data_IF_297205444865
#
_entry.id   IF_297205444865
#
_cell.length_a   1.000
_cell.length_b   1.000
_cell.length_c   1.000
_cell.angle_alpha   90.00
_cell.angle_beta   90.00
_cell.angle_gamma   90.00
#
_symmetry.space_group_name_H-M   'P 1'
#
loop_
_entity.id
_entity.type
_entity.pdbx_description
1 polymer ?
#
# COMPACT_ATOMS: atom_id res chain seq x y z
N UNK A 1 -0.10 -9.05 4.27
CA UNK A 1 1.02 -9.41 4.95
C UNK A 1 1.10 -10.93 4.79
N UNK A 2 2.31 -11.11 4.78
CA UNK A 2 2.74 -12.49 4.44
C UNK A 2 3.94 -12.70 5.89
N UNK A 3 3.43 -12.83 7.09
CA UNK A 3 4.66 -12.97 8.37
C UNK A 3 5.09 -14.22 8.84
N UNK A 4 4.63 -15.60 8.07
CA UNK A 4 5.41 -16.72 8.05
C UNK A 4 6.53 -16.62 7.58
N UNK A 5 6.80 -16.43 6.00
CA UNK A 5 8.17 -16.68 6.19
C UNK A 5 9.10 -15.90 6.87
N UNK A 6 9.14 -14.46 8.00
CA UNK A 6 9.63 -13.54 8.16
C UNK A 6 9.78 -14.50 9.74
N UNK A 7 8.91 -14.87 10.12
CA UNK A 7 8.58 -15.78 11.22
C UNK A 7 9.22 -16.52 11.07
N UNK A 8 9.72 -17.40 10.12
CA UNK A 8 10.71 -18.58 9.97
C UNK A 8 12.32 -17.95 9.81
N UNK A 9 12.27 -17.11 9.44
CA UNK A 9 13.75 -16.16 8.97
C UNK A 9 14.29 -15.86 10.31
N UNK A 10 13.62 -15.71 11.12
CA UNK A 10 13.73 -15.01 12.49
C UNK A 10 14.62 -16.48 13.30
N UNK A 11 14.02 -17.80 13.17
CA UNK A 11 13.91 -18.54 13.65
C UNK A 11 14.61 -19.65 13.91
N UNK A 12 15.48 -19.55 12.62
CA UNK A 12 16.52 -20.14 11.77
C UNK A 12 17.53 -19.70 12.21
N UNK A 13 17.86 -18.37 11.55
CA UNK A 13 19.07 -17.89 12.17
C UNK A 13 19.11 -16.82 13.33
N UNK A 14 18.02 -17.53 14.60
CA UNK A 14 18.14 -17.09 16.21
C UNK A 14 18.14 -15.63 16.10
N UNK A 15 17.74 -14.78 15.26
CA UNK A 15 17.75 -13.20 15.38
C UNK A 15 16.38 -12.55 16.55
N UNK A 16 16.96 -12.06 17.20
CA UNK A 16 16.10 -11.93 18.25
C UNK A 16 15.39 -10.45 18.05
N UNK A 17 16.13 -9.51 17.12
CA UNK A 17 15.64 -8.21 17.01
C UNK A 17 15.87 -8.02 15.16
N UNK A 18 15.14 -7.51 14.69
CA UNK A 18 15.54 -6.60 13.37
C UNK A 18 14.37 -6.12 12.98
N UNK A 19 15.08 -5.01 12.31
CA UNK A 19 13.88 -4.08 11.43
C UNK A 19 13.81 -3.94 10.08
N UNK A 20 12.76 -4.58 9.54
CA UNK A 20 13.27 -4.96 7.82
C UNK A 20 11.27 -4.80 6.79
N UNK A 21 12.06 -4.09 5.80
CA UNK A 21 10.95 -4.26 4.79
C UNK A 21 11.18 -5.78 3.70
N UNK A 22 10.13 -5.91 3.06
CA UNK A 22 10.29 -7.30 2.01
C UNK A 22 9.34 -6.98 0.98
N UNK A 23 9.47 -6.77 0.04
CA UNK A 23 8.51 -6.41 -1.33
C UNK A 23 8.77 -7.75 -1.94
N UNK A 24 7.55 -8.46 -2.03
CA UNK A 24 7.58 -9.75 -2.82
C UNK A 24 6.38 -10.10 -3.38
N UNK A 25 6.33 -10.90 -4.67
CA UNK A 25 5.07 -11.54 -4.79
C UNK A 25 4.48 -12.62 -3.42
N UNK A 26 2.97 -12.65 -3.94
CA UNK A 26 2.21 -14.04 -2.93
C UNK A 26 1.73 -14.74 -3.78
N UNK A 27 1.36 -16.14 -3.55
CA UNK A 27 0.42 -16.60 -4.13
C UNK A 27 -0.80 -17.17 -3.20
N UNK A 28 -2.11 -16.74 -3.99
CA UNK A 28 -3.44 -17.04 -3.03
C UNK A 28 -4.05 -17.89 -3.95
N UNK A 29 -4.90 -19.09 -3.88
CA UNK A 29 -5.92 -19.93 -4.67
C UNK A 29 -7.06 -19.39 -4.29
N UNK A 30 -7.14 -17.86 -4.18
CA UNK A 30 -8.25 -16.96 -4.09
C UNK A 30 -9.47 -17.60 -5.48
N UNK A 31 -10.81 -16.89 -5.24
CA UNK A 31 -11.18 -16.74 -6.41
C UNK A 31 -11.30 -15.25 -6.56
N UNK A 32 -10.73 -15.06 -8.00
CA UNK A 32 -10.06 -14.05 -8.17
C UNK A 32 -11.61 -13.49 -8.52
N UNK A 33 -11.04 -11.67 -8.20
CA UNK A 33 -12.12 -10.76 -8.92
C UNK A 33 -11.23 -9.69 -9.28
N UNK A 34 -11.35 -9.58 -10.70
CA UNK A 34 -10.46 -8.91 -11.57
C UNK A 34 -11.02 -7.14 -11.36
N UNK A 35 -11.98 -7.05 -11.51
CA UNK A 35 -12.59 -5.83 -11.43
C UNK A 35 -11.98 -4.84 -10.05
N UNK A 36 -11.53 -5.90 -9.04
CA UNK A 36 -11.26 -4.76 -7.57
C UNK A 36 -9.69 -5.46 -7.16
N UNK A 37 -9.26 -5.97 -8.35
CA UNK A 37 -7.42 -5.79 -8.03
C UNK A 37 -7.16 -7.00 -7.06
N UNK A 38 -8.08 -8.18 -7.44
CA UNK A 38 -7.80 -9.66 -6.90
C UNK A 38 -7.62 -10.73 -7.37
N UNK A 39 -6.37 -10.63 -7.64
CA UNK A 39 -5.31 -11.68 -7.78
C UNK A 39 -4.94 -12.91 -7.52
N UNK A 40 -4.60 -14.53 -8.05
CA UNK A 40 -3.93 -15.75 -7.39
C UNK A 40 -2.50 -14.75 -7.00
N UNK A 41 -1.63 -14.32 -8.02
CA UNK A 41 -0.61 -13.85 -7.81
C UNK A 41 -0.64 -12.36 -7.67
N UNK A 42 -0.06 -11.55 -6.41
CA UNK A 42 0.11 -10.23 -6.14
C UNK A 42 1.30 -9.87 -5.71
N UNK A 43 1.69 -8.61 -5.81
CA UNK A 43 2.95 -7.74 -4.90
C UNK A 43 1.79 -7.91 -3.38
N UNK A 44 3.05 -7.87 -2.27
CA UNK A 44 2.73 -7.27 -0.90
C UNK A 44 4.38 -6.87 -0.55
N UNK A 45 4.09 -5.36 0.17
CA UNK A 45 4.67 -4.43 0.46
C UNK A 45 4.82 -4.84 2.34
N UNK A 46 5.47 -5.63 2.76
CA UNK A 46 5.54 -5.53 3.98
C UNK A 46 7.13 -5.02 4.51
N UNK A 47 6.49 -4.32 5.81
CA UNK A 47 7.33 -4.00 6.97
C UNK A 47 7.27 -4.24 8.23
N UNK A 48 8.43 -4.83 9.32
CA UNK A 48 8.23 -5.25 10.40
C UNK A 48 9.16 -4.91 10.94
N UNK A 49 8.93 -4.74 12.64
CA UNK A 49 9.71 -4.29 13.52
C UNK A 49 9.73 -6.29 14.40
N UNK A 50 10.41 -7.08 14.62
CA UNK A 50 10.77 -7.72 15.59
C UNK A 50 11.61 -7.32 16.81
N UNK A 51 11.19 -7.69 17.82
CA UNK A 51 12.37 -7.20 19.09
C UNK A 51 11.30 -6.90 20.59
N UNK A 52 11.83 -7.34 21.67
CA UNK A 52 11.54 -6.60 22.73
C UNK A 52 11.96 -4.94 22.84
N UNK A 53 10.42 -4.07 22.84
CA UNK A 53 11.10 -2.67 23.17
C UNK A 53 9.45 -2.10 24.21
N UNK A 54 9.75 -1.38 24.77
CA UNK A 54 8.65 -0.48 25.29
C UNK A 54 7.20 -0.15 24.65
N UNK A 55 6.27 -0.37 25.45
CA UNK A 55 4.78 -0.88 24.66
C UNK A 55 4.57 0.89 23.94
N UNK A 56 3.84 0.02 22.60
CA UNK A 56 3.07 1.00 21.70
C UNK A 56 4.43 1.90 20.75
N UNK A 57 5.67 1.97 20.76
CA UNK A 57 6.34 2.49 20.02
C UNK A 57 6.54 1.75 18.70
N UNK A 58 6.92 0.94 18.87
CA UNK A 58 6.78 -0.04 17.42
C UNK A 58 5.76 0.46 16.69
N UNK A 59 4.47 0.16 17.11
CA UNK A 59 3.46 0.34 16.38
C UNK A 59 3.24 1.51 16.00
N UNK A 60 3.43 2.66 16.85
CA UNK A 60 3.08 3.37 16.33
C UNK A 60 4.02 4.20 14.96
N UNK A 61 5.64 4.05 15.02
CA UNK A 61 6.22 4.11 13.45
C UNK A 61 5.32 3.01 12.47
N UNK A 62 4.89 2.02 12.98
CA UNK A 62 4.44 1.68 11.66
C UNK A 62 3.00 2.24 11.41
N UNK A 63 2.01 2.81 12.29
CA UNK A 63 1.62 3.71 11.83
C UNK A 63 2.49 4.96 11.48
N UNK A 64 2.91 5.23 11.36
CA UNK A 64 4.14 6.32 11.09
C UNK A 64 4.27 6.42 9.42
N UNK A 65 4.81 5.00 9.17
CA UNK A 65 5.03 4.44 7.41
C UNK A 65 3.72 4.45 7.05
N UNK A 66 2.53 4.34 7.54
CA UNK A 66 0.84 4.32 6.99
C UNK A 66 0.88 5.66 6.26
N UNK A 67 0.96 6.63 7.17
CA UNK A 67 0.79 7.77 7.24
C UNK A 67 1.71 8.58 6.31
N UNK A 68 2.83 8.58 6.54
CA UNK A 68 3.76 8.87 5.15
C UNK A 68 3.41 8.46 4.37
N UNK A 69 3.65 6.94 3.53
CA UNK A 69 3.14 6.32 2.08
C UNK A 69 1.96 6.62 1.69
N UNK A 70 1.04 6.79 2.20
CA UNK A 70 -0.58 7.25 1.91
C UNK A 70 -0.48 8.67 1.58
N UNK A 71 -0.03 9.49 2.04
CA UNK A 71 0.18 10.84 2.00
C UNK A 71 0.92 11.13 0.62
N UNK A 72 2.38 10.37 0.79
CA UNK A 72 3.34 10.77 -0.52
C UNK A 72 2.66 9.95 -1.92
N UNK A 73 1.82 8.85 -1.75
CA UNK A 73 0.93 8.84 -3.15
C UNK A 73 0.22 9.94 -3.14
N UNK A 74 -0.15 10.49 -2.56
CA UNK A 74 -1.62 11.29 -3.42
C UNK A 74 -3.05 10.66 -3.78
N UNK A 75 -3.52 10.14 -2.71
CA UNK A 75 -4.06 8.76 -3.37
C UNK A 75 -5.80 9.40 -3.21
N UNK A 76 -5.55 11.08 -2.16
CA UNK A 76 -6.36 11.19 -1.73
C UNK A 76 -7.08 10.75 -0.26
N UNK A 77 -7.86 11.26 0.28
CA UNK A 77 -8.09 11.40 1.76
C UNK A 77 -8.27 9.51 2.33
N UNK A 78 -7.62 9.58 3.45
CA UNK A 78 -7.67 7.86 3.96
C UNK A 78 -7.72 8.16 5.13
N UNK A 79 -8.14 6.30 5.72
CA UNK A 79 -8.44 6.49 7.08
C UNK A 79 -7.31 5.15 7.31
N UNK A 80 -7.10 5.58 8.92
CA UNK A 80 -6.81 4.36 9.29
C UNK A 80 -7.30 3.74 10.33
N UNK A 81 -8.27 2.84 10.84
CA UNK A 81 -9.05 1.94 11.59
C UNK A 81 -8.05 1.29 12.50
N UNK A 82 -8.55 1.23 13.90
CA UNK A 82 -7.34 0.95 14.89
C UNK A 82 -7.96 0.32 15.70
N UNK A 83 -7.91 -0.96 16.40
CA UNK A 83 -8.48 -1.71 17.38
C UNK A 83 -7.08 -2.77 18.25
N UNK A 84 -7.61 -3.52 18.87
CA UNK A 84 -6.99 -3.95 19.71
C UNK A 84 -7.68 -5.66 20.35
N UNK A 85 -7.07 -6.81 20.12
CA UNK A 85 -7.56 -8.37 20.19
C UNK A 85 -7.90 -7.95 21.50
N UNK A 86 -7.42 -7.50 22.29
CA UNK A 86 -7.90 -8.12 23.99
C UNK A 86 -8.78 -7.03 24.51
N UNK A 87 -9.47 -6.21 23.53
CA UNK A 87 -10.76 -5.25 23.41
C UNK A 87 -11.81 -6.10 22.39
N UNK A 88 -11.12 -6.32 21.75
CA UNK A 88 -11.96 -8.18 20.91
C UNK A 88 -12.50 -8.93 22.23
N UNK A 89 -11.49 -9.47 22.64
CA UNK A 89 -11.75 -10.63 24.03
C UNK A 89 -12.19 -9.99 25.15
N UNK A 90 -12.18 -9.23 25.07
CA UNK A 90 -13.13 -8.29 26.12
C UNK A 90 -14.56 -8.74 25.87
N UNK A 91 -14.93 -7.78 24.93
CA UNK A 91 -16.21 -7.78 24.78
C UNK A 91 -16.83 -8.63 24.52
N UNK A 92 -16.54 -9.91 23.38
CA UNK A 92 -16.84 -11.11 23.19
C UNK A 92 -17.66 -11.83 24.61
N UNK A 93 -16.27 -12.13 25.37
CA UNK A 93 -16.58 -12.27 27.23
C UNK A 93 -17.73 -12.52 27.53
N UNK A 94 -17.72 -10.16 27.42
CA UNK A 94 -18.66 -9.58 28.15
C UNK A 94 -20.00 -10.08 27.42
N UNK A 95 -20.37 -10.48 26.24
CA UNK A 95 -21.82 -10.91 25.67
C UNK A 95 -21.59 -12.49 25.61
N UNK A 96 -21.39 -13.17 26.84
CA UNK A 96 -21.34 -14.42 26.91
C UNK A 96 -21.04 -15.28 25.61
N UNK A 97 -20.21 -14.70 24.74
CA UNK A 97 -19.60 -15.88 23.86
C UNK A 97 -18.04 -16.81 24.52
N UNK A 98 -18.62 -17.81 24.17
CA UNK A 98 -17.54 -18.90 24.28
C UNK A 98 -15.74 -18.39 23.66
N UNK A 99 -15.04 -18.94 24.94
CA UNK A 99 -13.36 -18.97 23.94
C UNK A 99 -13.15 -19.43 22.84
N UNK A 100 -13.88 -20.67 22.56
CA UNK A 100 -14.15 -21.60 21.51
C UNK A 100 -15.28 -21.18 20.06
N UNK A 101 -16.00 -19.76 20.51
CA UNK A 101 -16.58 -19.19 19.78
C UNK A 101 -15.40 -17.94 19.43
N UNK A 102 -14.80 -17.13 19.94
CA UNK A 102 -14.06 -16.16 19.24
C UNK A 102 -14.04 -15.57 17.84
N UNK A 103 -13.20 -17.21 17.41
CA UNK A 103 -12.75 -16.79 15.85
C UNK A 103 -14.25 -16.43 14.89
N UNK A 104 -15.09 -17.48 15.10
CA UNK A 104 -16.17 -17.44 14.24
C UNK A 104 -17.03 -16.14 14.54
N UNK A 105 -17.28 -15.78 15.78
CA UNK A 105 -17.98 -14.42 15.98
C UNK A 105 -17.34 -13.25 15.41
N UNK A 106 -15.90 -13.13 15.23
CA UNK A 106 -14.82 -12.40 15.21
C UNK A 106 -15.48 -12.16 13.39
N UNK A 107 -15.08 -13.40 12.81
CA UNK A 107 -15.57 -13.72 11.21
C UNK A 107 -16.78 -13.27 10.92
N UNK A 108 -17.50 -12.90 11.53
CA UNK A 108 -19.06 -12.38 11.14
C UNK A 108 -19.06 -10.78 11.76
N UNK A 109 -18.89 -10.03 12.66
CA UNK A 109 -18.75 -9.08 12.84
C UNK A 109 -17.72 -8.12 11.99
N UNK A 110 -16.50 -9.09 11.33
CA UNK A 110 -15.41 -8.56 10.43
C UNK A 110 -16.41 -8.13 9.18
N UNK A 111 -17.52 -8.95 8.96
CA UNK A 111 -18.66 -8.17 7.81
C UNK A 111 -19.36 -6.81 7.98
N UNK A 112 -19.47 -6.30 9.40
CA UNK A 112 -19.85 -5.12 9.09
C UNK A 112 -19.44 -4.25 8.07
N UNK A 113 -17.76 -4.41 7.77
CA UNK A 113 -17.44 -3.43 6.93
C UNK A 113 -18.08 -3.74 5.28
N UNK A 114 -19.09 -4.33 4.87
CA UNK A 114 -19.53 -4.55 4.04
C UNK A 114 -21.06 -4.76 4.04
N UNK A 115 -21.58 -5.50 5.18
CA UNK A 115 -23.04 -5.51 5.48
C UNK A 115 -23.66 -4.94 6.66
N UNK A 116 -25.11 -4.55 6.75
CA UNK A 116 -25.46 -4.12 7.75
C UNK A 116 -25.79 -5.08 9.05
N UNK A 117 -25.50 -4.80 10.09
CA UNK A 117 -25.91 -4.99 11.07
C UNK A 117 -26.79 -5.93 11.53
N UNK A 118 -28.38 -5.89 10.57
CA UNK A 118 -29.07 -7.06 11.27
C UNK A 118 -28.77 -8.11 10.34
N UNK A 119 -27.83 -8.29 9.26
CA UNK A 119 -27.55 -9.47 8.59
C UNK A 119 -26.37 -9.88 9.45
N UNK A 120 -25.61 -9.32 10.37
CA UNK A 120 -24.37 -9.86 10.91
C UNK A 120 -25.16 -10.76 12.38
N UNK A 121 -26.04 -9.88 13.03
CA UNK A 121 -26.93 -9.95 13.91
C UNK A 121 -27.64 -11.69 13.77
N UNK A 122 -28.55 -11.80 12.27
CA UNK A 122 -29.03 -12.75 11.66
C UNK A 122 -28.07 -14.00 11.73
N UNK A 123 -26.40 -13.82 11.53
CA UNK A 123 -25.73 -15.14 11.17
C UNK A 123 -25.24 -15.28 12.70
N UNK A 124 -25.15 -14.29 13.84
CA UNK A 124 -24.80 -14.54 14.44
C UNK A 124 -25.19 -15.43 15.61
N UNK A 125 -26.60 -15.41 15.44
CA UNK A 125 -27.64 -15.72 15.95
C UNK A 125 -27.97 -17.68 14.96
N UNK A 126 -28.09 -17.27 14.04
CA UNK A 126 -28.75 -18.52 13.54
C UNK A 126 -27.38 -19.79 13.13
N UNK A 127 -26.50 -19.26 12.76
CA UNK A 127 -25.66 -20.16 12.39
C UNK A 127 -24.23 -20.02 13.36
N UNK A 128 -24.45 -19.37 14.47
CA UNK A 128 -23.21 -19.07 15.56
C UNK A 128 -23.61 -19.43 16.63
N UNK A 129 -25.36 -19.85 17.17
CA UNK A 129 -25.74 -19.88 18.03
C UNK A 129 -25.77 -19.00 19.50
N UNK A 130 -25.28 -18.08 19.22
CA UNK A 130 -25.25 -16.46 20.09
C UNK A 130 -26.66 -16.62 20.13
N UNK A 131 -27.21 -16.37 21.73
CA UNK A 131 -28.71 -15.92 22.12
C UNK A 131 -28.45 -14.44 22.14
N UNK A 132 -29.87 -14.18 21.28
CA UNK A 132 -30.37 -12.73 21.08
C UNK A 132 -30.19 -11.39 21.95
N UNK A 133 -29.96 -11.37 23.16
CA UNK A 133 -29.23 -10.69 24.52
C UNK A 133 -27.71 -10.62 24.18
N UNK A 134 -27.12 -11.63 23.92
CA UNK A 134 -25.78 -11.59 23.55
C UNK A 134 -25.31 -10.41 22.34
N UNK A 135 -26.08 -10.61 21.04
CA UNK A 135 -25.86 -9.94 20.28
C UNK A 135 -26.45 -8.72 20.25
N UNK A 136 -27.51 -8.22 20.73
CA UNK A 136 -27.63 -6.82 20.92
C UNK A 136 -27.13 -6.21 21.98
N UNK A 137 -26.19 -6.61 22.85
CA UNK A 137 -25.06 -6.02 23.99
C UNK A 137 -23.76 -6.22 22.71
N UNK A 138 -23.68 -7.31 21.79
CA UNK A 138 -22.34 -7.25 21.16
C UNK A 138 -22.74 -5.95 20.27
N UNK A 139 -23.88 -5.56 19.52
CA UNK A 139 -24.20 -4.59 18.70
C UNK A 139 -23.89 -3.49 19.44
N UNK A 140 -24.09 -3.41 20.19
CA UNK A 140 -23.84 -1.86 21.16
C UNK A 140 -22.13 -1.59 21.29
N UNK A 141 -21.26 -2.54 21.63
CA UNK A 141 -20.10 -2.50 21.70
C UNK A 141 -19.20 -2.02 19.96
N UNK A 142 -19.85 -3.24 19.20
CA UNK A 142 -19.19 -3.02 17.90
C UNK A 142 -19.53 -2.05 17.22
N UNK A 143 -20.15 -1.24 16.99
CA UNK A 143 -21.23 -0.56 16.30
C UNK A 143 -21.06 1.17 16.99
N UNK A 144 -20.36 1.05 18.37
CA UNK A 144 -20.07 2.47 19.16
C UNK A 144 -19.61 3.33 18.14
N UNK A 145 -18.74 3.05 17.32
CA UNK A 145 -18.04 3.96 16.43
C UNK A 145 -19.32 5.00 15.60
N UNK A 146 -20.25 3.85 14.96
CA UNK A 146 -21.38 4.12 14.36
C UNK A 146 -22.53 5.12 14.86
N UNK A 147 -22.67 5.00 15.89
CA UNK A 147 -23.71 5.56 17.09
C UNK A 147 -22.88 7.20 17.69
N UNK A 148 -21.23 6.91 17.39
CA UNK A 148 -20.81 8.01 18.05
C UNK A 148 -19.48 8.54 17.08
N UNK A 149 -20.43 9.13 15.71
CA UNK A 149 -19.38 9.37 14.92
C UNK A 149 -18.09 10.62 15.01
N UNK A 150 -18.77 11.89 15.83
CA UNK A 150 -17.56 12.92 16.40
C UNK A 150 -17.08 12.41 17.00
N UNK A 151 -17.04 11.51 18.21
CA UNK A 151 -16.24 11.39 19.69
C UNK A 151 -14.33 11.09 19.04
N UNK A 152 -14.13 11.96 19.91
CA UNK A 152 -12.48 11.57 19.97
C UNK A 152 -12.42 10.11 20.07
N UNK A 153 -10.96 9.17 19.90
CA UNK A 153 -10.62 7.85 19.64
C UNK A 153 -10.43 7.60 21.38
N UNK A 154 -9.89 8.79 22.34
CA UNK A 154 -10.30 8.71 24.11
C UNK A 154 -10.88 8.60 24.10
N UNK A 155 -12.04 9.46 24.06
CA UNK A 155 -13.49 9.85 24.34
C UNK A 155 -14.29 8.36 24.09
N UNK A 156 -14.08 7.71 22.99
CA UNK A 156 -14.61 6.72 22.53
C UNK A 156 -14.13 4.88 23.46
N UNK A 157 -13.12 4.91 24.22
CA UNK A 157 -12.47 4.02 24.46
C UNK A 157 -13.35 4.36 26.40
N UNK A 158 -12.72 5.57 26.33
CA UNK A 158 -13.10 5.85 27.75
C UNK A 158 -14.83 5.21 28.02
N UNK A 159 -15.35 5.73 27.12
CA UNK A 159 -17.17 5.18 26.97
C UNK A 159 -17.21 3.83 27.30
N UNK A 160 -16.20 3.05 25.96
CA UNK A 160 -16.35 1.35 26.17
C UNK A 160 -16.54 1.30 27.90
N UNK A 161 -15.12 1.67 28.50
CA UNK A 161 -14.84 1.80 29.89
C UNK A 161 -16.39 1.90 30.94
N UNK A 162 -17.14 2.58 30.62
CA UNK A 162 -18.56 2.36 31.17
C UNK A 162 -19.21 1.97 31.29
N UNK A 163 -19.16 0.87 30.86
CA UNK A 163 -19.88 -0.51 30.60
C UNK A 163 -19.05 -1.57 31.75
N UNK A 164 -20.00 -1.53 32.98
CA UNK A 164 -19.18 -2.80 34.06
C UNK A 164 -18.77 -3.70 33.74
N UNK A 165 -19.32 -4.46 32.69
CA UNK A 165 -18.92 -5.52 32.16
C UNK A 165 -17.67 -5.69 31.50
N UNK A 166 -17.68 -4.83 30.73
CA UNK A 166 -16.31 -4.71 29.99
C UNK A 166 -15.09 -3.98 30.91
N UNK A 167 -15.49 -3.24 31.77
CA UNK A 167 -14.17 -2.57 33.12
C UNK A 167 -14.14 -4.16 34.17
N UNK A 168 -14.42 -4.90 34.27
CA UNK A 168 -14.30 -5.85 35.02
C UNK A 168 -13.39 -6.41 34.44
N UNK A 169 -13.41 -6.72 32.96
CA UNK A 169 -12.49 -7.56 32.73
C UNK A 169 -10.88 -7.11 32.52
N UNK A 170 -9.94 -7.67 33.16
CA UNK A 170 -8.59 -7.35 32.82
C UNK A 170 -7.44 -7.14 32.09
N UNK A 171 -7.90 -8.33 30.66
CA UNK A 171 -7.65 -8.18 29.38
C UNK A 171 -8.31 -6.65 28.38
N UNK A 172 -9.77 -6.49 28.81
CA UNK A 172 -10.24 -5.13 28.26
C UNK A 172 -9.39 -3.96 28.41
N UNK A 173 -9.19 -3.93 29.61
CA UNK A 173 -8.93 -3.06 30.69
C UNK A 173 -7.06 -2.63 30.12
N UNK A 174 -6.04 -3.88 30.10
CA UNK A 174 -5.01 -3.79 29.28
C UNK A 174 -4.82 -3.44 28.15
N UNK A 175 -5.81 -3.73 27.19
CA UNK A 175 -5.99 -3.62 25.32
C UNK A 175 -6.52 -1.98 25.16
N UNK A 176 -7.52 -1.41 26.43
CA UNK A 176 -7.82 0.29 26.33
C UNK A 176 -6.48 1.11 26.89
N UNK A 177 -5.70 0.68 27.96
CA UNK A 177 -4.61 1.80 27.97
C UNK A 177 -3.84 1.33 27.35
N UNK A 178 -3.40 0.21 26.34
CA UNK A 178 -2.63 0.32 25.50
C UNK A 178 -3.04 1.22 24.42
N UNK A 179 -4.10 0.72 23.87
CA UNK A 179 -4.48 1.94 22.60
C UNK A 179 -4.50 3.24 23.30
N UNK A 180 -4.71 3.67 24.41
CA UNK A 180 -4.71 4.92 24.87
C UNK A 180 -2.87 5.53 24.74
N UNK A 181 -2.42 4.72 25.00
CA UNK A 181 -0.64 5.37 24.80
C UNK A 181 -0.56 5.00 23.15
N UNK A 182 -0.45 4.72 22.62
CA UNK A 182 -0.50 4.17 20.81
C UNK A 182 -1.03 5.57 20.65
N UNK A 183 -2.47 5.97 20.50
CA UNK A 183 -2.89 7.20 20.34
C UNK A 183 -2.70 8.41 20.63
N UNK A 184 -1.87 8.31 22.03
CA UNK A 184 -1.06 9.33 22.52
C UNK A 184 0.32 9.80 21.41
N UNK A 185 0.90 8.81 21.25
CA UNK A 185 2.07 8.81 20.16
C UNK A 185 2.13 9.16 18.63
N UNK A 186 0.46 8.76 18.64
CA UNK A 186 0.11 9.03 17.25
C UNK A 186 0.08 11.18 17.43
N UNK A 187 -0.57 11.21 17.83
CA UNK A 187 -0.74 12.41 17.97
C UNK A 187 0.79 13.06 18.48
N UNK A 188 1.98 12.85 18.86
CA UNK A 188 2.90 13.22 18.88
C UNK A 188 3.75 13.07 17.17
N UNK A 189 3.41 12.45 16.83
CA UNK A 189 3.88 12.07 15.06
C UNK A 189 2.93 12.59 14.51
N UNK A 190 1.77 13.78 14.82
CA UNK A 190 1.19 14.40 13.82
C UNK A 190 0.48 13.35 12.79
N UNK A 191 -0.15 12.26 13.35
CA UNK A 191 -0.87 10.99 12.65
C UNK A 191 -2.47 11.93 12.90
N UNK A 192 -3.26 12.08 12.03
CA UNK A 192 -4.84 12.50 12.74
C UNK A 192 -5.78 11.71 11.44
N UNK A 193 -5.07 10.73 10.84
CA UNK A 193 -5.92 9.47 10.01
C UNK A 193 -6.29 8.55 10.73
N UNK A 194 -5.61 8.11 11.74
CA UNK A 194 -5.79 6.50 13.18
C UNK A 194 -7.51 7.23 13.61
N UNK A 195 -8.10 6.19 13.74
CA UNK A 195 -9.03 6.10 13.83
C UNK A 195 -9.38 4.52 14.44
N UNK A 196 -10.07 4.84 16.10
CA UNK A 196 -10.43 3.63 17.08
C UNK A 196 -12.17 3.52 16.30
N UNK A 197 -12.30 1.90 15.95
CA UNK A 197 -13.15 1.06 15.14
C UNK A 197 -13.00 -0.03 15.76
N UNK A 198 -14.42 -0.27 17.03
CA UNK A 198 -14.75 -1.57 17.82
C UNK A 198 -14.99 -2.93 16.78
N UNK A 199 -15.34 -2.43 15.67
CA UNK A 199 -15.99 -3.65 14.40
C UNK A 199 -14.68 -4.19 13.59
N UNK A 200 -13.13 -3.74 13.81
CA UNK A 200 -12.44 -4.08 13.34
C UNK A 200 -11.89 -5.45 13.80
N UNK A 201 -11.67 -6.75 13.24
CA UNK A 201 -11.60 -7.81 13.88
C UNK A 201 -11.50 -8.91 12.46
N UNK A 202 -9.58 -8.58 12.13
CA UNK A 202 -8.66 -8.92 11.01
C UNK A 202 -7.77 -9.86 11.57
N UNK A 203 -7.04 -10.44 11.15
CA UNK A 203 -5.81 -11.65 11.32
C UNK A 203 -5.78 -12.08 12.76
N UNK A 204 -7.27 -12.85 12.74
CA UNK A 204 -7.51 -13.96 14.37
C UNK A 204 -6.55 -14.80 14.56
N UNK A 205 -5.85 -15.71 13.33
CA UNK A 205 -4.71 -16.48 13.47
C UNK A 205 -3.78 -16.40 14.32
N UNK A 206 -3.32 -14.98 14.10
CA UNK A 206 -1.86 -14.64 14.78
C UNK A 206 -1.66 -13.14 15.18
N UNK A 207 -2.11 -12.62 15.01
CA UNK A 207 -2.30 -11.27 16.10
C UNK A 207 -2.72 -11.48 17.29
N UNK A 208 -1.85 -10.45 18.38
CA UNK A 208 -1.97 -10.85 19.95
C UNK A 208 -2.34 -9.43 20.33
N UNK A 209 -1.93 -8.29 19.84
CA UNK A 209 -1.94 -6.97 20.08
C UNK A 209 -2.82 -5.68 19.49
N UNK A 210 -2.51 -4.72 19.04
CA UNK A 210 -2.83 -3.71 18.30
C UNK A 210 -3.08 -4.37 16.80
N UNK A 211 -4.39 -3.81 16.28
CA UNK A 211 -4.55 -4.38 14.36
C UNK A 211 -5.03 -2.88 13.75
N UNK A 212 -4.63 -3.00 12.34
CA UNK A 212 -5.04 -1.82 11.54
C UNK A 212 -5.03 -1.86 10.26
N UNK A 213 -6.34 -0.91 9.74
CA UNK A 213 -6.52 -1.24 8.46
C UNK A 213 -6.87 0.08 7.66
N UNK A 214 -6.12 0.13 6.72
CA UNK A 214 -6.02 1.93 6.04
C UNK A 214 -6.76 1.36 4.94
N UNK A 215 -7.49 2.16 4.51
CA UNK A 215 -8.84 2.36 4.00
C UNK A 215 -8.86 3.93 2.96
N UNK A 216 -9.31 4.03 1.79
CA UNK A 216 -9.50 5.63 1.09
C UNK A 216 -10.61 5.79 0.35
N UNK A 217 -11.81 5.96 1.32
CA UNK A 217 -12.79 5.91 0.77
C UNK A 217 -13.50 6.51 -0.52
N UNK A 218 -13.05 7.39 -0.74
CA UNK A 218 -13.62 8.59 -1.99
C UNK A 218 -12.57 7.96 -2.73
N UNK A 219 -11.34 7.44 -3.00
CA UNK A 219 -10.36 7.16 -4.08
C UNK A 219 -10.60 7.04 -5.32
N UNK A 220 -11.78 6.65 -5.49
CA UNK A 220 -12.29 5.97 -6.97
C UNK A 220 -13.70 6.39 -7.51
N UNK A 221 -14.33 7.59 -6.01
CA UNK A 221 -15.19 8.30 -6.74
C UNK A 221 -14.95 9.41 -8.04
N UNK A 222 -16.08 8.68 -8.58
CA UNK A 222 -16.15 9.86 -10.03
C UNK A 222 -15.30 8.91 -11.11
N UNK A 223 -14.82 7.90 -10.60
CA UNK A 223 -13.51 7.23 -11.72
C UNK A 223 -14.73 6.10 -12.54
N UNK A 224 -15.23 6.11 -14.20
CA UNK A 224 -15.60 5.17 -14.69
C UNK A 224 -14.11 4.56 -15.16
N UNK A 225 -14.32 3.52 -14.83
CA UNK A 225 -12.91 2.14 -15.08
C UNK A 225 -13.98 1.51 -16.73
N UNK A 226 -14.45 2.43 -17.63
CA UNK A 226 -15.14 1.52 -18.60
C UNK A 226 -13.95 1.50 -20.00
N UNK A 227 -12.55 1.03 -19.42
CA UNK A 227 -11.67 0.60 -20.45
C UNK A 227 -11.71 -0.52 -20.58
N UNK A 228 -12.25 -1.11 -21.59
CA UNK A 228 -12.46 -2.01 -22.57
C UNK A 228 -13.43 -2.95 -22.63
N UNK A 229 -14.66 -2.47 -23.26
CA UNK A 229 -15.73 -3.87 -24.07
C UNK A 229 -16.08 -4.59 -23.09
N UNK A 230 -16.21 -5.03 -21.99
CA UNK A 230 -17.02 -5.88 -21.20
C UNK A 230 -17.77 -4.92 -20.21
N UNK A 231 -18.85 -5.40 -20.42
CA UNK A 231 -20.01 -5.02 -19.25
C UNK A 231 -19.84 -5.82 -17.99
N UNK A 232 -19.25 -4.74 -17.48
CA UNK A 232 -18.96 -5.25 -15.86
C UNK A 232 -19.47 -4.63 -14.82
N UNK A 233 -21.50 -4.83 -14.70
CA UNK A 233 -22.27 -4.45 -13.66
C UNK A 233 -21.25 -4.50 -12.53
N UNK A 234 -21.10 -2.89 -11.87
CA UNK A 234 -21.00 -3.16 -10.52
C UNK A 234 -19.38 -2.65 -9.84
N UNK A 235 -18.67 -1.26 -10.50
CA UNK A 235 -18.09 -0.46 -9.39
C UNK A 235 -18.53 -0.59 -8.05
N UNK A 236 -17.53 -1.01 -7.16
CA UNK A 236 -18.15 -1.03 -5.20
C UNK A 236 -18.48 0.56 -5.09
N UNK A 237 -19.01 1.02 -4.30
CA UNK A 237 -19.27 1.89 -3.35
C UNK A 237 -17.80 1.29 -2.21
N UNK A 238 -17.20 2.59 -2.04
CA UNK A 238 -15.74 2.03 -1.31
C UNK A 238 -14.70 1.11 -1.89
N UNK A 239 -13.32 1.88 -1.99
CA UNK A 239 -12.26 1.04 -2.00
C UNK A 239 -12.26 0.75 -0.72
N UNK A 240 -11.79 -1.05 -1.10
CA UNK A 240 -11.38 -1.57 0.36
C UNK A 240 -9.98 -1.31 0.97
N UNK A 241 -9.90 -2.07 2.01
CA UNK A 241 -8.33 -1.89 2.51
C UNK A 241 -7.30 -1.64 1.27
N UNK A 242 -6.12 -0.70 1.49
CA UNK A 242 -4.97 -0.55 0.89
C UNK A 242 -3.79 -0.72 1.78
N UNK A 243 -3.83 -1.00 3.28
CA UNK A 243 -2.94 -1.42 3.69
C UNK A 243 -3.50 -2.21 5.48
N UNK A 244 -2.83 -3.17 5.50
CA UNK A 244 -3.26 -3.79 6.92
C UNK A 244 -2.24 -4.33 8.03
N UNK A 245 -2.42 -4.49 9.01
CA UNK A 245 -1.81 -5.22 10.20
C UNK A 245 -1.83 -4.99 10.98
N UNK A 246 -0.47 -5.62 12.42
CA UNK A 246 -1.13 -5.52 13.57
C UNK A 246 -0.06 -5.91 14.24
N UNK A 247 0.40 -6.26 15.52
CA UNK A 247 1.14 -6.77 16.85
C UNK A 247 1.00 -8.30 16.85
N UNK A 248 2.22 -9.49 16.38
CA UNK A 248 1.47 -10.85 16.99
C UNK A 248 3.03 -11.30 17.15
N UNK A 249 2.76 -11.78 18.41
CA UNK A 249 4.02 -11.90 19.25
C UNK A 249 4.48 -13.40 19.13
N UNK A 250 3.53 -14.26 19.08
CA UNK A 250 3.56 -15.81 19.43
C UNK A 250 4.00 -16.36 17.97
N UNK A 251 3.90 -15.71 16.58
CA UNK A 251 4.13 -16.53 15.50
C UNK A 251 5.79 -16.99 15.73
N UNK A 252 6.55 -16.09 16.12
CA UNK A 252 8.15 -16.49 16.04
C UNK A 252 8.47 -17.58 16.66
N UNK A 253 7.75 -17.67 17.83
CA UNK A 253 7.78 -19.43 18.90
C UNK A 253 7.44 -20.26 18.00
N UNK A 254 6.27 -20.48 17.55
CA UNK A 254 6.03 -21.67 17.05
C UNK A 254 6.92 -21.86 15.78
N UNK A 255 8.16 -21.50 15.62
CA UNK A 255 9.08 -21.76 14.22
C UNK A 255 10.37 -22.20 15.37
N UNK A 256 10.45 -21.49 16.63
CA UNK A 256 11.28 -22.17 17.50
C UNK A 256 11.64 -23.62 17.84
N UNK A 257 12.51 -24.31 18.18
CA UNK A 257 12.76 -25.71 19.01
C UNK A 257 12.18 -24.92 20.89
N UNK A 258 11.44 -25.49 21.67
CA UNK A 258 11.38 -25.49 22.91
C UNK A 258 12.55 -25.69 23.40
N UNK A 259 12.96 -24.53 24.64
CA UNK A 259 13.80 -24.53 25.66
C UNK A 259 13.70 -25.00 26.77
N UNK A 260 14.22 -25.93 27.37
CA UNK A 260 14.16 -26.61 28.75
C UNK A 260 14.40 -28.15 28.55
N UNK A 261 14.59 -28.40 30.26
CA UNK A 261 14.41 -30.12 30.41
C UNK A 261 12.99 -30.96 30.16
N UNK A 262 12.54 -31.87 29.93
CA UNK A 262 11.71 -32.68 29.25
C UNK A 262 11.13 -32.26 30.61
N UNK A 263 9.70 -31.75 30.24
CA UNK A 263 8.59 -31.68 31.10
C UNK A 263 8.24 -29.88 31.77
N UNK A 264 9.54 -29.17 31.42
CA UNK A 264 9.84 -27.41 31.65
C UNK A 264 10.16 -26.59 30.19
N UNK A 265 9.62 -27.35 29.13
CA UNK A 265 10.12 -26.51 28.14
C UNK A 265 9.22 -25.42 28.04
N UNK A 266 10.09 -23.93 28.05
CA UNK A 266 9.45 -22.73 27.36
C UNK A 266 9.59 -22.36 26.20
N UNK A 267 8.93 -21.54 25.53
CA UNK A 267 8.81 -21.53 24.34
C UNK A 267 9.62 -19.65 24.40
N UNK A 268 10.64 -19.61 23.42
CA UNK A 268 11.33 -18.22 23.40
C UNK A 268 9.89 -17.66 22.47
N UNK A 269 9.62 -16.32 22.58
CA UNK A 269 9.25 -15.57 21.79
C UNK A 269 9.91 -14.83 21.22
N UNK A 270 9.29 -13.97 19.93
CA UNK A 270 10.22 -12.56 19.68
C UNK A 270 8.92 -12.14 19.24
N UNK A 271 8.92 -10.75 19.86
CA UNK A 271 7.38 -9.79 20.02
C UNK A 271 7.70 -9.38 18.51
N UNK A 272 6.73 -9.53 17.65
CA UNK A 272 6.43 -8.70 16.19
C UNK A 272 5.55 -7.72 15.93
N UNK A 273 5.83 -6.48 15.39
CA UNK A 273 4.57 -5.66 14.92
C UNK A 273 5.47 -5.18 13.19
N UNK A 274 3.68 -5.11 12.20
CA UNK A 274 4.17 -4.87 11.30
C UNK A 274 3.14 -4.54 10.40
N UNK A 275 3.07 -4.21 8.73
CA UNK A 275 2.28 -3.38 8.27
C UNK A 275 2.42 -4.31 6.52
N UNK A 276 1.32 -4.03 6.03
CA UNK A 276 1.21 -4.54 4.57
C UNK A 276 0.85 -3.57 3.84
N UNK A 277 1.22 -3.25 2.56
CA UNK A 277 0.26 -2.63 1.65
C UNK A 277 0.08 -3.53 0.67
N UNK A 278 -1.50 -3.18 0.41
CA UNK A 278 -2.01 -3.63 -1.05
C UNK A 278 -1.86 -2.85 -2.11
N UNK A 279 0.05 -3.46 -2.88
CA UNK A 279 0.38 -2.75 -3.69
C UNK A 279 -0.75 -2.41 -4.97
N UNK A 280 -1.20 -3.65 -5.17
CA UNK A 280 -1.93 -3.80 -6.38
C UNK A 280 -3.35 -2.75 -6.22
N UNK A 281 -3.70 -2.73 -5.28
CA UNK A 281 -5.34 -1.61 -5.34
C UNK A 281 -4.57 0.35 -4.92
N UNK A 282 -3.27 0.18 -4.84
CA UNK A 282 -2.77 1.02 -4.86
C UNK A 282 -2.40 1.73 -6.50
N UNK A 283 -1.88 0.87 -7.11
CA UNK A 283 -1.45 0.99 -8.63
C UNK A 283 -3.09 0.99 -9.48
N UNK A 284 -3.99 0.71 -8.96
CA UNK A 284 -5.41 0.67 -9.61
C UNK A 284 -5.25 2.36 -8.82
N UNK A 285 -5.54 2.42 -8.28
CA UNK A 285 -6.03 3.97 -7.92
C UNK A 285 -5.22 5.24 -8.31
N UNK A 286 -3.88 4.97 -8.22
CA UNK A 286 -2.99 5.45 -9.52
C UNK A 286 -3.15 6.03 -10.45
N UNK A 287 -3.32 4.80 -11.49
CA UNK A 287 -3.77 4.83 -12.77
C UNK A 287 -5.03 5.45 -12.94
N UNK A 288 -5.86 5.38 -12.30
CA UNK A 288 -7.21 5.95 -12.57
C UNK A 288 -6.84 7.09 -12.38
N UNK A 289 -6.23 7.80 -11.26
CA UNK A 289 -6.35 9.49 -11.14
C UNK A 289 -4.95 9.95 -12.29
N UNK A 290 -4.16 9.06 -12.84
CA UNK A 290 -2.98 9.54 -14.03
C UNK A 290 -4.62 9.55 -15.10
N UNK A 291 -5.20 8.67 -15.27
CA UNK A 291 -6.62 8.25 -16.45
C UNK A 291 -7.32 10.01 -16.55
N UNK A 292 -7.80 10.21 -15.17
CA UNK A 292 -8.81 11.41 -15.16
C UNK A 292 -7.80 12.79 -15.41
N UNK A 293 -6.77 13.20 -14.56
CA UNK A 293 -5.48 14.09 -14.81
C UNK A 293 -5.06 14.19 -16.06
N UNK A 294 -5.56 13.06 -17.36
CA UNK A 294 -4.54 13.06 -18.52
C UNK A 294 -2.92 12.93 -18.58
N UNK A 295 -2.47 12.43 -17.58
CA UNK A 295 -1.42 12.78 -16.88
C UNK A 295 -0.79 11.46 -18.36
N UNK A 296 0.06 11.95 -19.31
CA UNK A 296 0.78 10.50 -20.78
C UNK A 296 1.56 10.34 -19.10
N UNK A 297 1.81 8.45 -19.40
CA UNK A 297 2.65 7.94 -18.31
C UNK A 297 3.73 7.16 -19.67
N UNK A 298 5.02 8.01 -19.28
CA UNK A 298 6.39 6.96 -20.11
C UNK A 298 6.78 6.00 -20.08
N UNK A 299 6.95 4.64 -20.88
CA UNK A 299 7.34 3.76 -20.53
C UNK A 299 8.95 3.29 -20.80
N UNK A 300 9.47 4.70 -21.24
CA UNK A 300 11.16 4.40 -21.92
C UNK A 300 11.53 5.95 -20.62
N UNK A 301 12.83 5.90 -20.67
CA UNK A 301 13.65 7.07 -19.82
C UNK A 301 14.01 7.85 -20.79
N UNK A 302 13.99 7.44 -22.40
CA UNK A 302 14.71 8.05 -23.18
C UNK A 302 14.38 9.92 -23.36
N UNK A 303 15.68 10.18 -23.52
CA UNK A 303 15.65 12.09 -23.55
C UNK A 303 15.72 12.27 -24.73
N UNK A 304 16.65 11.56 -25.76
CA UNK A 304 17.23 12.10 -27.10
C UNK A 304 16.63 11.46 -28.18
N UNK A 305 16.52 11.51 -28.68
CA UNK A 305 16.25 10.72 -30.15
C UNK A 305 17.07 11.49 -31.29
N UNK A 306 18.25 10.72 -31.93
CA UNK A 306 18.68 11.24 -32.92
C UNK A 306 18.34 11.08 -34.71
N UNK A 307 17.84 11.85 -35.10
CA UNK A 307 17.27 12.35 -36.60
C UNK A 307 17.67 12.52 -37.60
N UNK A 308 17.75 11.73 -38.89
CA UNK A 308 17.85 12.84 -40.07
C UNK A 308 17.51 12.27 -40.74
N UNK A 309 16.95 13.18 -42.04
CA UNK A 309 15.96 13.48 -43.13
C UNK A 309 16.62 12.93 -44.44
N UNK A 310 18.22 13.28 -44.56
CA UNK A 310 18.90 12.71 -45.47
C UNK A 310 19.10 11.02 -45.32
N UNK A 311 19.46 10.70 -46.65
CA UNK A 311 20.18 9.28 -46.74
C UNK A 311 21.29 9.36 -46.44
N UNK A 312 22.01 7.84 -45.96
CA UNK A 312 23.68 7.87 -45.63
C UNK A 312 23.89 8.00 -44.49
N UNK A 313 23.22 8.98 -43.52
CA UNK A 313 24.10 9.85 -42.67
C UNK A 313 23.66 8.62 -41.26
N UNK A 314 23.53 6.83 -41.69
CA UNK A 314 23.54 6.36 -40.32
C UNK A 314 24.75 6.17 -39.29
N UNK A 315 25.89 5.78 -40.19
CA UNK A 315 27.34 6.33 -39.49
C UNK A 315 27.31 7.44 -38.47
N UNK A 316 26.90 8.26 -39.01
CA UNK A 316 26.98 10.02 -38.29
C UNK A 316 26.20 9.92 -36.80
N UNK A 317 24.71 9.32 -37.09
CA UNK A 317 24.10 9.06 -35.96
C UNK A 317 24.18 8.24 -35.52
N UNK A 318 25.37 7.04 -35.74
CA UNK A 318 25.98 6.09 -34.79
C UNK A 318 26.69 7.00 -33.99
N UNK A 319 27.93 7.70 -34.28
CA UNK A 319 28.99 8.10 -33.75
C UNK A 319 28.51 9.04 -32.96
N UNK A 320 27.32 10.31 -32.95
CA UNK A 320 26.47 11.15 -32.32
C UNK A 320 26.16 10.57 -30.80
N UNK A 321 25.23 9.37 -31.55
CA UNK A 321 24.44 8.35 -30.34
C UNK A 321 26.00 7.86 -29.08
N UNK A 322 26.94 7.39 -29.59
CA UNK A 322 27.83 6.67 -28.81
C UNK A 322 28.30 8.39 -28.09
N UNK A 323 28.41 9.68 -28.64
CA UNK A 323 29.11 10.64 -28.07
C UNK A 323 28.40 10.41 -26.53
N UNK A 324 26.92 10.69 -27.06
CA UNK A 324 25.81 11.60 -26.00
C UNK A 324 25.55 10.25 -24.75
N UNK A 325 25.76 8.71 -25.59
CA UNK A 325 25.99 7.73 -24.14
C UNK A 325 27.32 7.65 -23.51
N UNK A 326 28.66 8.12 -23.89
CA UNK A 326 29.72 7.78 -23.68
C UNK A 326 29.41 9.66 -22.15
N UNK A 327 28.67 10.29 -22.63
CA UNK A 327 28.11 11.32 -21.45
C UNK A 327 27.00 11.60 -20.77
N UNK A 328 26.61 10.41 -20.68
CA UNK A 328 25.62 9.39 -19.44
C UNK A 328 23.96 9.98 -20.43
N UNK A 329 23.61 10.35 -21.71
CA UNK A 329 22.36 10.54 -21.69
C UNK A 329 21.95 9.43 -22.41
N UNK A 330 20.30 9.37 -22.28
CA UNK A 330 19.72 8.43 -22.73
C UNK A 330 19.29 8.47 -24.00
N UNK A 331 19.99 7.73 -24.98
CA UNK A 331 19.64 8.56 -26.20
C UNK A 331 19.10 7.17 -27.44
N UNK A 332 18.42 7.10 -28.40
CA UNK A 332 18.02 6.43 -29.33
C UNK A 332 18.30 6.82 -30.75
N UNK A 333 18.30 6.22 -31.22
CA UNK A 333 18.14 6.28 -33.16
C UNK A 333 17.22 5.59 -33.94
N UNK A 334 16.50 5.68 -35.26
CA UNK A 334 16.15 4.69 -35.80
C UNK A 334 17.37 3.39 -35.97
N UNK A 335 17.07 2.16 -35.79
CA UNK A 335 17.46 0.59 -36.77
C UNK A 335 17.21 0.83 -38.22
N UNK A 336 17.19 2.11 -38.86
CA UNK A 336 17.16 1.34 -40.28
C UNK A 336 18.57 2.98 -40.62
N UNK A 337 19.19 2.54 -42.12
CA UNK A 337 19.98 3.27 -43.05
C UNK A 337 19.12 4.68 -43.08
N UNK A 338 17.95 4.72 -43.77
CA UNK A 338 17.67 6.09 -44.41
C UNK A 338 15.99 6.20 -44.00
N UNK A 339 15.33 6.16 -42.86
CA UNK A 339 14.15 6.44 -42.00
C UNK A 339 13.80 8.01 -42.62
N UNK A 340 12.67 7.66 -42.38
CA UNK A 340 11.60 9.12 -43.14
C UNK A 340 12.06 10.35 -41.95
N UNK A 341 11.98 11.30 -41.85
CA UNK A 341 12.11 11.87 -40.83
C UNK A 341 10.88 11.93 -40.02
N UNK A 342 9.75 12.30 -40.78
CA UNK A 342 8.29 11.96 -40.26
C UNK A 342 7.78 10.69 -39.64
N UNK A 343 8.71 9.53 -39.78
CA UNK A 343 8.08 8.49 -38.76
C UNK A 343 9.31 8.70 -37.51
N UNK A 344 10.44 9.32 -37.49
CA UNK A 344 11.05 9.68 -36.39
C UNK A 344 10.55 10.36 -35.75
N UNK A 345 10.29 11.72 -35.98
CA UNK A 345 9.28 12.57 -34.63
C UNK A 345 7.95 11.71 -34.65
N UNK A 346 7.13 11.26 -35.35
CA UNK A 346 6.06 10.55 -34.58
C UNK A 346 6.23 9.60 -33.37
N UNK A 347 7.80 8.55 -33.39
CA UNK A 347 8.16 8.19 -32.98
C UNK A 347 8.50 9.17 -31.47
N UNK A 348 8.72 9.96 -31.72
CA UNK A 348 9.41 10.86 -30.66
C UNK A 348 7.99 11.65 -29.94
N UNK A 349 7.11 11.87 -30.45
CA UNK A 349 5.83 12.24 -30.03
C UNK A 349 5.16 11.02 -29.50
N UNK A 350 4.95 9.91 -29.99
CA UNK A 350 4.28 8.44 -29.60
C UNK A 350 4.92 8.22 -28.06
N UNK A 351 6.30 8.18 -27.91
CA UNK A 351 7.00 7.57 -26.81
C UNK A 351 7.47 8.80 -26.01
N UNK A 352 6.51 10.17 -26.06
CA UNK A 352 6.83 11.28 -25.19
C UNK A 352 8.37 11.82 -25.14
N UNK A 353 9.45 11.33 -26.09
CA UNK A 353 10.81 11.97 -26.25
C UNK A 353 10.73 13.40 -26.09
N UNK A 354 11.22 13.61 -25.23
CA UNK A 354 10.92 15.35 -25.16
C UNK A 354 12.20 16.20 -26.44
N UNK A 355 13.47 15.59 -26.52
CA UNK A 355 14.04 16.29 -27.58
C UNK A 355 14.63 15.37 -28.59
N UNK A 356 14.28 15.93 -30.10
CA UNK A 356 15.02 15.48 -31.06
C UNK A 356 16.61 16.38 -31.74
N UNK A 357 17.42 15.47 -32.07
CA UNK A 357 18.30 15.65 -32.26
C UNK A 357 18.30 15.48 -34.34
N UNK A 358 18.68 16.65 -35.01
CA UNK A 358 18.45 16.37 -36.03
C UNK A 358 19.84 16.33 -36.95
N UNK A 359 19.94 15.49 -37.32
CA UNK A 359 21.39 15.75 -38.17
C UNK A 359 21.53 15.67 -39.76
N UNK A 360 21.96 16.57 -40.26
CA UNK A 360 21.96 17.02 -41.87
C UNK A 360 23.11 17.11 -42.39
N UNK A 361 23.95 16.92 -43.74
CA UNK A 361 25.11 17.03 -44.33
C UNK A 361 25.76 18.15 -43.96
N UNK A 362 25.02 19.19 -44.14
CA UNK A 362 25.46 20.44 -44.11
C UNK A 362 25.52 21.15 -42.76
N UNK A 363 24.97 20.84 -41.36
CA UNK A 363 24.63 21.05 -40.31
C UNK A 363 25.87 20.50 -39.64
N UNK A 364 26.58 19.04 -40.35
CA UNK A 364 27.84 18.37 -40.43
C UNK A 364 28.74 19.45 -40.47
N UNK A 365 29.24 19.82 -41.63
CA UNK A 365 29.70 20.45 -42.78
C UNK A 365 30.02 21.72 -41.62
N UNK A 366 29.16 22.34 -40.96
CA UNK A 366 29.39 23.55 -40.64
C UNK A 366 29.48 23.50 -38.90
N UNK A 367 29.75 22.16 -38.81
CA UNK A 367 30.10 21.60 -36.93
C UNK A 367 28.74 21.46 -36.05
N UNK A 368 27.23 22.13 -36.49
CA UNK A 368 26.34 21.77 -35.69
C UNK A 368 25.33 20.82 -35.78
N UNK A 369 24.71 21.17 -34.96
CA UNK A 369 23.27 19.77 -35.05
C UNK A 369 22.15 20.29 -35.17
N UNK A 370 21.22 20.07 -35.44
CA UNK A 370 20.02 20.66 -35.21
C UNK A 370 18.87 20.43 -33.91
N UNK A 371 19.12 21.11 -32.80
CA UNK A 371 18.12 20.33 -31.66
C UNK A 371 16.63 20.82 -31.55
N UNK A 372 15.69 20.44 -31.52
CA UNK A 372 13.82 20.27 -31.93
C UNK A 372 13.55 20.41 -30.48
N UNK A 373 13.09 20.71 -29.61
CA UNK A 373 11.85 20.34 -29.05
C UNK A 373 10.57 19.82 -29.26
N UNK A 374 10.34 18.34 -28.93
CA UNK A 374 9.35 17.32 -29.92
C UNK A 374 7.91 18.23 -29.27
N UNK A 375 7.52 18.65 -27.89
CA UNK A 375 6.40 18.97 -27.84
C UNK A 375 6.44 20.40 -28.43
N UNK A 376 7.07 21.75 -28.46
CA UNK A 376 6.80 23.16 -28.79
C UNK A 376 6.98 22.90 -30.05
N UNK A 377 7.96 22.30 -31.06
CA UNK A 377 8.68 21.94 -32.45
C UNK A 377 9.59 22.56 -32.12
N UNK A 378 9.91 24.18 -31.48
CA UNK A 378 11.05 25.14 -31.76
C UNK A 378 12.29 24.33 -32.13
N UNK A 379 12.96 24.97 -33.02
CA UNK A 379 14.16 24.30 -33.15
C UNK A 379 15.27 25.55 -32.80
N UNK A 380 16.51 25.02 -32.89
CA UNK A 380 17.61 25.86 -32.51
C UNK A 380 18.91 25.03 -33.75
N UNK A 381 19.87 25.79 -34.14
CA UNK A 381 21.21 25.18 -34.35
C UNK A 381 22.47 25.08 -33.13
N UNK A 382 22.74 24.37 -32.75
CA UNK A 382 23.46 24.03 -31.90
C UNK A 382 25.14 23.51 -32.03
N UNK A 383 25.89 23.99 -31.87
CA UNK A 383 27.24 23.49 -32.03
C UNK A 383 27.68 22.16 -31.42
N UNK A 384 28.45 21.33 -31.79
CA UNK A 384 28.66 20.27 -31.70
C UNK A 384 29.64 20.34 -30.24
N UNK A 385 30.48 21.26 -30.26
CA UNK A 385 31.31 21.45 -28.72
C UNK A 385 30.42 21.88 -27.49
N UNK A 386 29.02 22.69 -27.78
CA UNK A 386 28.41 22.72 -26.66
C UNK A 386 27.13 22.30 -26.51
N UNK A 387 26.71 21.13 -27.19
CA UNK A 387 25.93 20.50 -27.34
C UNK A 387 25.45 19.65 -26.29
N UNK A 388 26.29 19.02 -25.17
CA UNK A 388 26.30 18.58 -23.97
C UNK A 388 25.79 19.49 -23.10
N UNK A 389 26.61 21.03 -22.94
CA UNK A 389 25.75 21.44 -21.84
C UNK A 389 24.66 22.20 -22.31
N UNK A 390 24.10 22.59 -23.31
CA UNK A 390 22.88 22.55 -24.01
C UNK A 390 21.46 21.98 -23.87
N UNK A 391 21.89 20.37 -23.99
CA UNK A 391 20.98 19.36 -23.80
C UNK A 391 20.61 19.00 -22.48
N UNK A 392 21.62 19.29 -21.31
CA UNK A 392 21.23 19.15 -20.00
C UNK A 392 20.97 20.77 -19.05
N UNK A 393 21.16 21.79 -20.59
CA UNK A 393 19.98 22.84 -19.55
C UNK A 393 18.83 22.63 -19.65
N UNK A 394 18.40 21.89 -21.29
CA UNK A 394 17.52 21.95 -22.01
C UNK A 394 16.28 20.72 -21.29
N UNK A 395 17.35 19.51 -20.40
CA UNK A 395 16.63 18.43 -19.85
C UNK A 395 16.12 18.87 -18.24
N UNK A 396 16.84 20.36 -18.09
CA UNK A 396 17.13 19.80 -16.60
C UNK A 396 15.35 21.19 -16.32
N UNK A 397 14.86 21.96 -17.38
CA UNK A 397 13.82 22.80 -17.28
C UNK A 397 13.00 22.18 -17.65
#
# INVERSE_FOLDING_TARGET
MSPVPFARYLAMNKISNIKRYHIAKVYRRDQPVMTRGRYREFYQCDFDIAGQYDPMIPEAECLKIVDEVLSKLEIGEFQVKLNHRLILEGMFAACGAGADQFKTVCSSVDKLDKQPWAEVEDELIKEKGLAKESTEKLGQFVRLREFNQSMGNIELLDKLMQFEELAKNARFKKGVEELKVLVNYCSLFGIESVRFDPSLARGLDYYTGAIYEAVVPKALEGVNLEANGEEQKGLPVGVGSVAAGGRYDELVGNFMAPVGSKGKEKRQDVPCVGISFGIERLFAIMEAKMQIEQLPVRTTETEIFIASAQKNLLQERMKLCKTLWDEGFKVEFAYKANPKLLTQLQYCEDRLIPLALIVGERELQEGVVKLRNVKTRAEQDVALSDLVSTLRSALSS
#
